data_IF_459122862715
#
_entry.id   IF_459122862715
#
_cell.length_a   1.000
_cell.length_b   1.000
_cell.length_c   1.000
_cell.angle_alpha   90.00
_cell.angle_beta   90.00
_cell.angle_gamma   90.00
#
_symmetry.space_group_name_H-M   'P 1'
#
loop_
_entity.id
_entity.type
_entity.pdbx_description
1 polymer ?
#
# COMPACT_ATOMS: atom_id res chain seq x y z
N UNK A 1 17.93 -16.09 -38.57
CA UNK A 1 18.77 -15.59 -39.34
C UNK A 1 19.16 -14.70 -37.92
N UNK A 2 20.60 -14.21 -37.61
CA UNK A 2 21.24 -13.38 -37.00
C UNK A 2 20.68 -13.53 -35.74
N UNK A 3 21.85 -13.15 -34.66
CA UNK A 3 23.49 -13.00 -34.38
C UNK A 3 23.57 -12.60 -32.99
N UNK A 4 23.85 -13.55 -32.15
CA UNK A 4 24.61 -13.64 -31.13
C UNK A 4 25.79 -13.08 -30.92
N UNK A 5 25.92 -11.86 -30.22
CA UNK A 5 27.13 -10.64 -30.32
C UNK A 5 27.37 -11.56 -28.27
N UNK A 6 28.30 -12.08 -28.77
CA UNK A 6 29.56 -12.17 -27.61
C UNK A 6 30.49 -11.21 -27.67
N UNK A 7 30.37 -10.78 -26.37
CA UNK A 7 31.30 -9.29 -26.36
C UNK A 7 32.20 -9.98 -24.89
N UNK A 8 33.26 -10.43 -25.65
CA UNK A 8 34.67 -10.67 -24.61
C UNK A 8 35.25 -9.52 -23.82
N UNK A 9 35.05 -9.03 -22.33
CA UNK A 9 35.60 -8.45 -21.90
C UNK A 9 37.07 -8.32 -21.87
N UNK A 10 37.99 -7.52 -22.34
CA UNK A 10 39.40 -7.70 -21.72
C UNK A 10 39.86 -7.02 -20.57
N UNK A 11 40.41 -7.55 -19.48
CA UNK A 11 40.94 -7.23 -18.58
C UNK A 11 41.96 -6.41 -18.90
N UNK A 12 42.06 -5.05 -18.75
CA UNK A 12 44.13 -4.74 -18.57
C UNK A 12 43.98 -4.17 -17.47
N UNK A 13 45.02 -4.65 -16.61
CA UNK A 13 45.68 -4.24 -15.42
C UNK A 13 46.97 -3.80 -15.92
N UNK A 14 46.87 -2.08 -15.45
CA UNK A 14 47.89 -0.97 -14.99
C UNK A 14 47.67 -0.25 -14.51
N UNK A 15 47.97 -0.12 -12.74
CA UNK A 15 48.34 1.02 -11.80
C UNK A 15 47.30 2.31 -11.66
N UNK A 16 47.08 2.10 -10.43
CA UNK A 16 46.87 3.39 -9.46
C UNK A 16 45.74 4.69 -9.87
N UNK A 17 45.61 5.66 -8.98
CA UNK A 17 44.82 5.18 -7.65
C UNK A 17 43.01 5.54 -8.09
N UNK A 18 42.00 5.16 -7.21
CA UNK A 18 40.53 5.10 -7.60
C UNK A 18 39.77 5.99 -8.49
N UNK A 19 38.75 5.88 -9.81
CA UNK A 19 37.83 6.42 -9.99
C UNK A 19 36.72 5.33 -9.41
N UNK A 20 36.00 6.70 -8.16
CA UNK A 20 34.72 6.05 -7.75
C UNK A 20 34.08 5.17 -9.40
N UNK A 21 33.50 3.95 -8.70
CA UNK A 21 32.84 3.46 -9.66
C UNK A 21 31.36 3.65 -9.69
N UNK A 22 30.67 4.42 -10.25
CA UNK A 22 29.06 4.80 -10.70
C UNK A 22 28.53 3.16 -11.14
N UNK A 23 28.14 2.62 -10.18
CA UNK A 23 27.26 1.68 -10.34
C UNK A 23 26.09 2.48 -11.01
N UNK A 24 25.71 2.69 -12.67
CA UNK A 24 24.38 2.42 -12.81
C UNK A 24 24.50 1.29 -13.17
N UNK A 25 23.94 0.58 -12.48
CA UNK A 25 22.77 -0.61 -12.94
C UNK A 25 22.11 -0.27 -13.92
N UNK A 26 21.87 0.06 -15.12
CA UNK A 26 20.87 0.26 -16.21
C UNK A 26 20.10 -1.13 -16.15
N UNK A 27 19.91 -1.56 -15.00
CA UNK A 27 18.62 -2.17 -15.24
C UNK A 27 17.61 -2.01 -16.18
N UNK A 28 17.52 -2.45 -17.47
CA UNK A 28 16.46 -2.51 -18.05
C UNK A 28 15.12 -2.64 -17.54
N UNK A 29 14.46 -1.18 -17.72
CA UNK A 29 12.79 -1.10 -17.40
C UNK A 29 11.98 -2.43 -18.38
N UNK A 30 11.76 -3.43 -18.03
CA UNK A 30 10.95 -3.57 -19.08
C UNK A 30 9.24 -3.72 -18.22
N UNK A 31 9.05 -3.06 -18.71
CA UNK A 31 7.27 -2.43 -18.23
C UNK A 31 6.68 -4.05 -18.81
N UNK A 32 6.68 -5.15 -18.01
CA UNK A 32 5.33 -6.15 -18.18
C UNK A 32 4.67 -5.88 -17.69
N UNK A 33 3.62 -6.25 -18.14
CA UNK A 33 2.10 -5.69 -17.25
C UNK A 33 2.10 -7.17 -15.85
N UNK A 34 2.86 -6.93 -15.05
CA UNK A 34 2.94 -7.42 -13.78
C UNK A 34 2.09 -6.91 -12.94
N UNK A 35 0.57 -8.44 -12.45
CA UNK A 35 0.00 -8.24 -11.60
C UNK A 35 1.10 -8.00 -10.16
N UNK A 36 0.61 -7.17 -8.99
CA UNK A 36 0.76 -7.29 -8.04
C UNK A 36 -0.18 -6.27 -7.08
N UNK A 37 -0.41 -6.99 -5.50
CA UNK A 37 -1.06 -6.04 -5.04
C UNK A 37 -0.63 -6.55 -2.83
N UNK A 38 -0.57 -5.05 -2.25
CA UNK A 38 0.09 -5.23 -1.15
C UNK A 38 -0.83 -4.79 0.17
N UNK A 39 -0.72 -4.65 1.37
CA UNK A 39 -1.49 -4.32 1.87
C UNK A 39 -0.94 -3.02 2.13
N UNK A 40 -1.77 -1.96 1.92
CA UNK A 40 -1.88 -0.36 2.49
C UNK A 40 -2.63 -0.12 3.67
N UNK A 41 -1.20 0.51 4.23
CA UNK A 41 -1.73 1.60 5.42
C UNK A 41 -0.66 2.38 5.51
N UNK A 42 -1.22 3.76 5.82
CA UNK A 42 -1.08 5.07 5.48
C UNK A 42 0.21 5.23 7.01
N UNK A 43 1.12 6.41 6.17
CA UNK A 43 1.78 7.15 7.40
C UNK A 43 3.27 5.77 7.83
N UNK A 44 3.78 5.49 6.47
CA UNK A 44 4.31 4.61 7.09
C UNK A 44 3.96 2.95 8.00
N UNK A 45 3.13 2.49 7.62
CA UNK A 45 2.84 1.42 8.61
C UNK A 45 2.81 2.14 10.02
N UNK A 46 2.32 3.20 10.31
CA UNK A 46 1.92 3.72 11.78
C UNK A 46 0.74 4.27 11.98
N UNK A 47 0.24 3.66 12.97
CA UNK A 47 -1.36 4.26 12.69
C UNK A 47 -1.66 4.95 14.06
N UNK A 48 -2.07 5.88 13.59
CA UNK A 48 -2.33 7.22 14.95
C UNK A 48 -3.58 7.31 15.50
N UNK A 49 -3.55 7.08 16.68
CA UNK A 49 -5.55 7.17 17.13
C UNK A 49 -5.43 8.49 17.13
N UNK A 50 -4.84 9.45 17.76
CA UNK A 50 -5.57 10.54 17.52
C UNK A 50 -6.00 11.43 16.13
N UNK A 51 -5.17 11.14 15.00
CA UNK A 51 -5.84 11.48 13.85
C UNK A 51 -7.40 10.90 13.76
N UNK A 52 -7.23 9.39 13.57
CA UNK A 52 -8.71 8.48 13.23
C UNK A 52 -9.82 9.18 13.92
N UNK A 53 -8.99 9.85 15.15
CA UNK A 53 -10.26 10.77 16.10
C UNK A 53 -10.54 11.82 15.90
N UNK A 54 -9.91 12.69 15.66
CA UNK A 54 -9.79 13.98 15.09
C UNK A 54 -10.39 13.77 13.34
N UNK A 55 -10.69 13.04 12.42
CA UNK A 55 -11.06 12.90 10.65
C UNK A 55 -11.98 12.13 10.99
N UNK A 56 -12.52 11.73 11.91
CA UNK A 56 -13.58 10.55 12.03
C UNK A 56 -15.28 11.49 11.49
N UNK A 57 -15.45 12.70 11.68
CA UNK A 57 -16.48 13.23 11.40
C UNK A 57 -16.08 14.56 9.74
N UNK A 58 -14.89 14.42 9.52
CA UNK A 58 -14.63 15.08 8.62
C UNK A 58 -15.18 15.00 7.07
N UNK A 59 -15.70 15.38 6.02
CA UNK A 59 -16.30 14.88 5.11
C UNK A 59 -14.91 15.36 4.00
N UNK A 60 -14.69 14.20 3.05
CA UNK A 60 -13.48 14.00 2.02
C UNK A 60 -14.02 15.16 1.41
N UNK A 61 -13.22 16.54 0.86
CA UNK A 61 -13.60 17.21 -0.35
C UNK A 61 -14.16 16.13 -1.70
N UNK A 62 -15.08 16.64 -2.44
CA UNK A 62 -15.63 15.90 -4.07
C UNK A 62 -13.93 16.05 -4.20
N UNK A 63 -13.44 14.44 -4.73
CA UNK A 63 -12.46 14.14 -5.02
C UNK A 63 -12.55 13.95 -6.77
N UNK A 64 -11.83 15.20 -7.43
CA UNK A 64 -11.49 15.40 -9.07
C UNK A 64 -10.65 15.34 -9.55
N UNK A 65 -9.28 15.19 -8.68
CA UNK A 65 -8.08 15.50 -9.87
C UNK A 65 -7.15 13.95 -8.94
N UNK A 66 -7.17 12.92 -8.76
CA UNK A 66 -6.10 11.60 -9.06
C UNK A 66 -5.76 11.69 -10.40
N UNK A 67 -4.34 11.34 -10.13
CA UNK A 67 -4.16 11.26 -11.83
C UNK A 67 -5.19 10.07 -12.62
N UNK A 68 -5.09 10.07 -14.17
CA UNK A 68 -5.83 9.28 -14.90
C UNK A 68 -5.60 7.71 -14.73
N UNK A 69 -4.78 7.61 -14.18
CA UNK A 69 -4.54 6.00 -14.14
C UNK A 69 -4.80 5.16 -12.64
N UNK A 70 -5.24 6.31 -11.47
CA UNK A 70 -5.05 5.69 -10.43
C UNK A 70 -6.70 6.07 -9.67
N UNK A 71 -6.89 4.50 -9.14
CA UNK A 71 -8.31 4.40 -8.58
C UNK A 71 -8.25 4.38 -7.50
N UNK A 72 -9.41 5.08 -6.70
CA UNK A 72 -9.46 5.11 -4.76
C UNK A 72 -11.10 4.44 -5.04
N UNK A 73 -11.19 2.97 -4.40
CA UNK A 73 -12.63 2.75 -4.21
C UNK A 73 -12.72 2.19 -2.65
N UNK A 74 -14.09 2.63 -2.49
CA UNK A 74 -14.44 2.83 -1.28
C UNK A 74 -14.47 4.04 0.15
N UNK A 75 -14.30 4.04 1.00
CA UNK A 75 -13.87 5.04 1.58
C UNK A 75 -13.22 6.54 1.44
N UNK A 76 -12.53 6.94 0.74
CA UNK A 76 -11.98 8.44 0.94
C UNK A 76 -11.09 8.86 2.26
N UNK A 77 -11.53 8.40 3.03
CA UNK A 77 -11.11 9.04 4.17
C UNK A 77 -10.24 7.23 4.77
N UNK A 78 -10.39 6.71 3.81
CA UNK A 78 -9.63 5.26 4.30
C UNK A 78 -8.15 5.36 4.09
N UNK A 79 -7.59 4.93 5.30
CA UNK A 79 -6.35 4.98 5.46
C UNK A 79 -5.55 3.18 5.71
N UNK A 80 -6.68 2.16 5.50
CA UNK A 80 -5.91 0.68 5.55
C UNK A 80 -6.92 0.15 4.86
N UNK A 81 -5.96 -1.00 3.74
CA UNK A 81 -6.77 -1.61 2.80
C UNK A 81 -5.56 -1.75 1.82
N UNK A 82 -6.03 -2.49 0.46
CA UNK A 82 -4.99 -3.00 -0.12
C UNK A 82 -4.56 -1.73 -1.13
N UNK A 83 -3.20 -2.21 -1.66
CA UNK A 83 -2.67 -1.38 -3.12
C UNK A 83 -2.73 -1.90 -4.00
N UNK A 84 -3.35 -2.75 -5.50
CA UNK A 84 -3.35 -3.48 -6.54
C UNK A 84 -2.99 -2.93 -7.47
N UNK A 85 -2.07 -2.96 -8.44
CA UNK A 85 -1.42 -2.69 -9.81
C UNK A 85 -1.53 -4.00 -10.69
N UNK A 86 -2.16 -3.82 -11.97
CA UNK A 86 -2.47 -4.54 -13.09
C UNK A 86 -3.56 -5.42 -13.02
N UNK A 87 -4.82 -4.66 -12.92
CA UNK A 87 -5.70 -5.52 -12.20
C UNK A 87 -7.07 -4.72 -12.94
N UNK A 88 -7.22 -3.87 -13.89
CA UNK A 88 -8.08 -2.60 -14.21
C UNK A 88 -9.37 -4.20 -15.20
N UNK A 89 -10.43 -3.63 -13.99
CA UNK A 89 -11.87 -4.39 -15.01
C UNK A 89 -12.41 -5.48 -14.10
N UNK A 90 -11.12 -5.74 -13.17
CA UNK A 90 -11.55 -6.94 -12.63
C UNK A 90 -12.34 -6.93 -11.16
N UNK A 91 -13.05 -7.56 -10.79
CA UNK A 91 -14.29 -7.61 -9.41
C UNK A 91 -13.34 -8.09 -8.38
N UNK A 92 -13.27 -7.27 -7.30
CA UNK A 92 -12.76 -7.58 -6.04
C UNK A 92 -13.53 -7.07 -4.82
N UNK A 93 -13.14 -8.50 -4.00
CA UNK A 93 -13.83 -8.63 -2.77
C UNK A 93 -12.69 -8.79 -1.50
N UNK A 94 -12.74 -7.29 -0.73
CA UNK A 94 -11.38 -7.79 0.39
C UNK A 94 -12.43 -7.63 1.53
N UNK A 95 -11.62 -8.27 2.50
CA UNK A 95 -12.07 -8.31 4.27
C UNK A 95 -11.03 -7.90 4.69
N UNK A 96 -11.10 -6.84 5.41
CA UNK A 96 -10.43 -6.56 6.68
C UNK A 96 -10.63 -6.69 7.95
N UNK A 97 -9.69 -7.80 8.51
CA UNK A 97 -10.32 -8.36 9.89
C UNK A 97 -10.28 -8.06 10.83
N UNK A 98 -11.20 -8.03 11.64
CA UNK A 98 -11.48 -7.53 13.03
C UNK A 98 -9.86 -7.47 13.77
N UNK A 99 -9.59 -6.36 14.32
CA UNK A 99 -8.66 -6.21 15.48
C UNK A 99 -9.08 -5.68 17.20
N UNK A 100 -7.52 -4.91 18.00
CA UNK A 100 -8.04 -4.53 18.85
C UNK A 100 -8.69 -3.06 18.45
N UNK A 101 -8.74 -2.60 17.95
CA UNK A 101 -9.37 -1.24 17.68
C UNK A 101 -10.47 -0.55 16.62
N UNK A 102 -10.68 -1.93 15.68
CA UNK A 102 -11.76 -1.75 14.82
C UNK A 102 -12.37 -3.51 14.24
N UNK A 103 -13.75 -3.23 13.95
CA UNK A 103 -14.22 -4.56 13.68
C UNK A 103 -13.92 -4.82 12.17
N UNK A 104 -14.51 -5.79 11.63
CA UNK A 104 -14.51 -6.43 10.70
C UNK A 104 -15.45 -5.61 9.13
N UNK A 105 -14.48 -5.19 8.19
CA UNK A 105 -14.50 -4.04 7.59
C UNK A 105 -14.56 -4.78 5.97
N UNK A 106 -15.27 -4.77 5.23
CA UNK A 106 -15.48 -5.48 3.96
C UNK A 106 -15.89 -4.45 2.68
N UNK A 107 -15.63 -4.38 1.58
CA UNK A 107 -15.72 -3.90 0.24
C UNK A 107 -15.67 -4.77 -0.66
N UNK A 108 -16.30 -4.78 -1.57
CA UNK A 108 -17.13 -5.15 -3.05
C UNK A 108 -17.07 -4.17 -4.42
N UNK A 109 -16.31 -4.23 -5.32
CA UNK A 109 -16.42 -3.51 -6.14
C UNK A 109 -15.25 -4.23 -7.58
N UNK A 110 -16.08 -2.79 -8.71
CA UNK A 110 -14.79 -3.18 -10.03
C UNK A 110 -14.05 -1.79 -9.85
N UNK A 111 -12.86 -2.51 -10.28
CA UNK A 111 -11.38 -1.63 -10.09
C UNK A 111 -11.90 -0.97 -12.13
N UNK A 112 -11.77 0.29 -12.15
CA UNK A 112 -12.00 1.05 -13.22
C UNK A 112 -10.93 0.08 -14.83
N UNK A 113 -11.88 -0.13 -15.65
CA UNK A 113 -10.89 -0.33 -16.73
C UNK A 113 -9.48 0.45 -17.75
N UNK A 114 -9.78 1.92 -16.76
CA UNK A 114 -8.55 3.08 -17.29
C UNK A 114 -7.66 3.28 -16.32
N UNK A 115 -7.90 2.03 -14.78
CA UNK A 115 -7.06 2.09 -14.26
C UNK A 115 -6.17 1.41 -13.40
N UNK A 116 -4.76 1.40 -13.92
CA UNK A 116 -3.87 0.13 -13.58
C UNK A 116 -3.28 0.19 -12.01
N UNK A 117 -3.67 1.24 -11.25
CA UNK A 117 -3.28 1.23 -9.99
C UNK A 117 -4.52 1.48 -8.98
N UNK A 118 -4.63 0.85 -8.10
CA UNK A 118 -6.18 1.25 -7.22
C UNK A 118 -5.79 1.09 -5.83
N UNK A 119 -6.36 1.79 -5.26
CA UNK A 119 -6.55 1.75 -3.54
C UNK A 119 -8.02 1.44 -3.02
N UNK A 120 -8.08 0.34 -2.53
CA UNK A 120 -8.76 -0.55 -2.23
C UNK A 120 -9.09 -0.34 -0.63
N UNK A 121 -10.00 1.20 -0.27
CA UNK A 121 -10.36 1.35 1.00
C UNK A 121 -11.85 1.16 1.81
N UNK A 122 -11.79 -0.05 2.87
CA UNK A 122 -12.98 -0.09 3.26
C UNK A 122 -13.25 0.95 4.27
N UNK A 123 -14.65 1.01 4.20
CA UNK A 123 -15.20 1.84 5.41
C UNK A 123 -14.67 0.82 6.48
N UNK A 124 -13.69 1.52 7.01
CA UNK A 124 -12.85 0.83 8.96
C UNK A 124 -14.07 1.29 9.94
N UNK A 125 -14.59 0.41 10.58
CA UNK A 125 -15.63 0.92 11.59
C UNK A 125 -14.94 0.51 12.85
N UNK A 126 -14.15 2.34 13.61
CA UNK A 126 -13.16 2.11 14.29
C UNK A 126 -13.82 1.98 15.97
N UNK A 127 -13.41 0.98 16.58
CA UNK A 127 -13.90 1.20 18.54
C UNK A 127 -13.08 2.38 18.70
N UNK A 128 -13.74 3.75 18.79
CA UNK A 128 -13.18 4.85 19.61
C UNK A 128 -12.56 4.68 20.88
N UNK A 129 -13.59 3.79 21.52
CA UNK A 129 -13.31 4.41 23.31
C UNK A 129 -11.71 3.26 23.35
N UNK A 130 -11.42 1.98 22.37
CA UNK A 130 -10.69 1.31 22.49
C UNK A 130 -9.55 1.91 22.39
N UNK A 131 -9.14 3.19 20.82
CA UNK A 131 -8.24 3.79 20.17
C UNK A 131 -8.15 5.18 21.84
N UNK A 132 -8.70 6.01 22.15
CA UNK A 132 -8.51 6.84 23.28
C UNK A 132 -8.07 6.24 24.42
N UNK A 133 -7.84 4.91 24.67
CA UNK A 133 -7.28 4.19 25.85
C UNK A 133 -5.39 3.74 25.60
N UNK A 134 -5.03 3.82 24.06
CA UNK A 134 -3.94 3.26 23.77
C UNK A 134 -3.04 4.90 24.61
N UNK A 135 -2.09 4.47 25.75
CA UNK A 135 -1.34 5.33 26.31
C UNK A 135 0.41 5.06 26.13
N UNK A 136 0.54 3.91 25.33
CA UNK A 136 1.90 3.37 25.22
C UNK A 136 1.76 2.87 23.31
N UNK A 137 2.97 2.54 22.94
CA UNK A 137 3.13 2.13 21.26
C UNK A 137 2.70 0.88 21.72
N UNK A 138 1.78 0.45 20.61
CA UNK A 138 2.22 -1.56 20.51
C UNK A 138 2.30 -1.80 19.27
N UNK A 139 2.69 -3.03 18.79
CA UNK A 139 2.20 -3.83 17.65
C UNK A 139 0.58 -4.05 17.65
N UNK A 140 0.77 -4.16 16.06
CA UNK A 140 -0.94 -4.48 15.90
C UNK A 140 -0.72 -4.94 14.34
N UNK A 141 -1.42 -6.24 14.69
CA UNK A 141 -1.48 -6.69 12.87
C UNK A 141 -3.22 -6.67 12.13
N UNK A 142 -2.91 -6.07 11.03
CA UNK A 142 -3.82 -6.03 9.85
C UNK A 142 -3.49 -6.69 8.96
N UNK A 143 -4.39 -7.68 8.85
CA UNK A 143 -4.89 -8.80 8.01
C UNK A 143 -6.40 -8.90 7.42
N UNK A 144 -5.90 -8.63 5.95
CA UNK A 144 -6.51 -8.20 4.89
C UNK A 144 -6.35 -9.44 3.80
N UNK A 145 -7.75 -9.80 3.90
CA UNK A 145 -8.20 -11.25 2.44
C UNK A 145 -8.78 -10.48 1.48
N UNK A 146 -8.02 -10.75 0.40
CA UNK A 146 -8.85 -10.44 -0.61
C UNK A 146 -8.91 -11.72 -1.72
N UNK A 147 -9.99 -11.34 -2.37
CA UNK A 147 -10.31 -12.11 -3.66
C UNK A 147 -10.45 -11.36 -5.30
N UNK A 148 -10.26 -11.88 -6.48
CA UNK A 148 -10.16 -11.46 -7.51
C UNK A 148 -10.80 -11.93 -8.26
N UNK A 149 -11.94 -11.44 -9.35
CA UNK A 149 -12.91 -12.17 -9.77
C UNK A 149 -13.37 -13.63 -9.06
N UNK A 150 -13.30 -14.83 -9.71
CA UNK A 150 -13.78 -15.81 -9.81
C UNK A 150 -12.21 -16.94 -9.34
N UNK A 151 -10.89 -16.25 -8.66
CA UNK A 151 -10.26 -16.90 -7.96
C UNK A 151 -10.34 -17.09 -6.95
N UNK A 152 -9.41 -18.34 -6.16
CA UNK A 152 -9.23 -18.48 -4.65
C UNK A 152 -8.94 -17.18 -3.89
N UNK A 153 -9.43 -17.09 -2.79
CA UNK A 153 -8.97 -15.64 -2.16
C UNK A 153 -7.49 -15.60 -1.54
N UNK A 154 -6.80 -14.74 -1.75
CA UNK A 154 -5.64 -14.48 -0.94
C UNK A 154 -5.85 -14.09 0.77
N UNK A 155 -4.33 -14.42 1.78
CA UNK A 155 -4.49 -13.39 2.85
C UNK A 155 -3.32 -12.89 3.12
N UNK A 156 -3.02 -11.87 3.18
CA UNK A 156 -1.68 -11.32 3.69
C UNK A 156 -1.72 -10.38 4.69
N UNK A 157 -0.79 -10.49 5.61
CA UNK A 157 -0.90 -9.76 7.17
C UNK A 157 0.20 -8.98 7.28
N UNK A 158 0.11 -8.02 8.07
CA UNK A 158 1.50 -6.80 8.08
C UNK A 158 1.32 -6.71 9.37
N UNK A 159 2.57 -6.14 10.26
CA UNK A 159 2.56 -5.97 11.73
C UNK A 159 3.06 -4.12 11.59
N UNK A 160 1.93 -3.61 11.52
CA UNK A 160 1.46 -1.80 11.83
C UNK A 160 1.95 -1.66 13.25
N UNK A 161 2.63 -0.61 13.85
CA UNK A 161 2.97 0.45 15.08
C UNK A 161 1.59 1.22 14.79
N UNK A 162 0.86 1.00 16.16
CA UNK A 162 -0.12 1.54 16.93
C UNK A 162 0.76 2.40 17.50
N UNK A 163 0.58 4.08 17.60
CA UNK A 163 1.31 4.98 18.37
C UNK A 163 0.30 4.91 19.41
N UNK A 164 0.64 5.78 20.39
CA UNK A 164 -0.03 6.32 21.83
C UNK A 164 -0.95 7.68 20.72
N UNK A 165 -1.85 7.32 21.92
CA UNK A 165 -3.09 8.79 21.64
C UNK A 165 -2.63 10.21 21.17
N UNK A 166 -1.45 10.47 22.17
CA UNK A 166 -0.66 11.63 22.62
C UNK A 166 0.51 11.77 21.08
N UNK A 167 0.59 11.04 20.00
CA UNK A 167 1.50 10.81 19.43
C UNK A 167 0.85 11.29 18.12
N UNK A 168 1.15 12.50 17.74
CA UNK A 168 0.74 13.22 16.19
C UNK A 168 1.50 12.65 15.38
N UNK A 169 0.90 13.06 13.81
CA UNK A 169 1.57 12.11 12.90
C UNK A 169 2.48 13.26 12.34
N UNK A 170 2.84 14.40 12.35
CA UNK A 170 3.36 15.15 12.06
C UNK A 170 4.62 16.21 12.94
N UNK A 171 4.07 15.40 14.34
CA UNK A 171 5.31 15.77 15.59
C UNK A 171 6.48 15.57 15.14
N UNK A 172 7.54 16.38 15.15
CA UNK A 172 8.50 16.02 15.43
C UNK A 172 9.19 15.58 16.85
N UNK A 173 9.65 13.99 16.97
CA UNK A 173 10.53 13.62 17.74
C UNK A 173 11.40 13.99 18.38
#
# INVERSE_FOLDING_TARGET
MSLQLFLMVVFGFVGGPEPMVNLVSSVPAQEEDYFYWDVFCDFNQNVFPAYHLATATIKPPAYDEWGENLAILGDPNGRFGVFVHGAPGSYVRMALRKNAIMEESLFSGYIPENAMDAFILPKVLFDYDALRKIKQPMPLNLVVTIQFDDEPSEQKAVTVALRSINDCLFGRL
#
